data_IF_914416750171
#
_entry.id   IF_914416750171
#
_cell.length_a   1.000
_cell.length_b   1.000
_cell.length_c   1.000
_cell.angle_alpha   90.00
_cell.angle_beta   90.00
_cell.angle_gamma   90.00
#
_symmetry.space_group_name_H-M   'P 1'
#
loop_
_entity.id
_entity.type
_entity.pdbx_description
1 polymer ?
#
# COMPACT_ATOMS: atom_id res chain seq x y z
N UNK A 1 58.10 -20.17 -4.52
CA UNK A 1 57.79 -19.57 -3.44
C UNK A 1 56.65 -18.31 -3.72
N UNK A 2 55.04 -18.80 -3.64
CA UNK A 2 53.86 -18.23 -3.91
C UNK A 2 53.02 -17.80 -2.25
N UNK A 3 53.69 -16.61 -2.13
CA UNK A 3 52.83 -15.74 -1.25
C UNK A 3 51.17 -15.93 -1.51
N UNK A 4 50.63 -16.68 -0.60
CA UNK A 4 48.78 -16.59 -0.88
C UNK A 4 48.65 -15.30 -0.24
N UNK A 5 48.14 -14.38 -0.61
CA UNK A 5 47.31 -12.96 0.26
C UNK A 5 45.83 -13.76 0.87
N UNK A 6 46.02 -13.92 1.96
CA UNK A 6 44.42 -13.33 2.71
C UNK A 6 43.91 -12.35 2.54
N UNK A 7 42.72 -12.64 1.96
CA UNK A 7 41.98 -11.30 2.04
C UNK A 7 40.65 -11.76 3.30
N UNK A 8 40.91 -11.30 4.36
CA UNK A 8 40.10 -11.26 5.90
C UNK A 8 38.71 -10.30 4.93
N UNK A 9 37.76 -11.21 5.00
CA UNK A 9 36.55 -10.78 5.10
C UNK A 9 35.79 -10.06 6.51
N UNK A 10 35.75 -8.89 6.58
CA UNK A 10 35.47 -8.43 8.09
C UNK A 10 33.74 -8.97 8.15
N UNK A 11 33.62 -9.35 8.37
CA UNK A 11 31.98 -9.58 9.08
C UNK A 11 31.53 -8.19 9.22
N UNK A 12 29.84 -8.14 8.59
CA UNK A 12 29.73 -6.90 8.67
C UNK A 12 29.19 -6.97 10.22
N UNK A 13 29.60 -5.69 11.13
CA UNK A 13 29.13 -5.49 12.52
C UNK A 13 27.37 -5.62 12.91
N UNK A 14 27.02 -6.66 13.24
CA UNK A 14 25.78 -7.31 14.12
C UNK A 14 24.89 -5.85 14.17
N UNK A 15 24.34 -4.60 13.34
CA UNK A 15 23.52 -3.80 13.87
C UNK A 15 22.72 -4.30 14.91
N UNK A 16 23.03 -3.33 16.14
CA UNK A 16 22.28 -4.06 17.37
C UNK A 16 20.59 -4.25 17.22
N UNK A 17 20.20 -4.96 17.91
CA UNK A 17 18.48 -5.02 17.78
C UNK A 17 18.03 -3.29 18.45
N UNK A 18 17.20 -3.28 17.08
CA UNK A 18 16.27 -2.00 17.75
C UNK A 18 15.76 -2.50 18.91
N UNK A 19 15.34 -1.46 20.04
CA UNK A 19 15.12 -1.45 20.76
C UNK A 19 13.23 -1.84 20.74
N UNK A 20 12.68 -2.77 21.11
CA UNK A 20 11.25 -2.84 21.13
C UNK A 20 10.49 -1.19 21.92
N UNK A 21 9.62 -1.11 20.86
CA UNK A 21 8.56 0.30 21.63
C UNK A 21 7.94 0.00 22.68
N UNK A 22 8.01 1.19 23.69
CA UNK A 22 7.27 0.93 25.31
C UNK A 22 5.94 1.11 24.87
N UNK A 23 5.20 0.42 25.66
CA UNK A 23 3.77 -0.08 25.51
C UNK A 23 2.46 1.45 25.00
N UNK A 24 3.29 2.38 25.28
CA UNK A 24 2.42 3.88 25.00
C UNK A 24 3.00 4.29 23.33
N UNK A 25 4.54 4.18 23.61
CA UNK A 25 5.67 4.49 22.23
C UNK A 25 4.83 4.49 20.66
N UNK A 26 5.32 5.41 19.93
CA UNK A 26 5.21 4.60 18.74
C UNK A 26 5.99 3.26 18.04
N UNK A 27 5.11 2.51 17.19
CA UNK A 27 5.68 1.14 16.76
C UNK A 27 6.79 1.13 15.70
N UNK A 28 7.04 2.37 15.29
CA UNK A 28 7.68 2.61 13.89
C UNK A 28 8.76 3.41 14.26
N UNK A 29 10.09 4.03 14.26
CA UNK A 29 10.16 4.85 14.34
C UNK A 29 9.89 6.65 13.83
N UNK A 30 9.26 7.26 14.49
CA UNK A 30 9.30 8.64 13.87
C UNK A 30 9.75 9.45 12.94
N UNK A 31 9.57 10.01 11.88
CA UNK A 31 10.21 10.83 10.79
C UNK A 31 10.28 12.34 11.41
N UNK A 32 11.37 13.17 11.78
CA UNK A 32 11.26 14.44 11.73
C UNK A 32 11.05 15.06 10.67
N UNK A 33 10.62 14.80 9.33
CA UNK A 33 9.89 15.26 8.08
C UNK A 33 10.05 14.65 6.80
N UNK A 34 9.86 15.06 6.11
CA UNK A 34 10.55 14.67 4.55
C UNK A 34 11.17 15.80 4.01
N UNK A 35 11.37 16.92 3.95
CA UNK A 35 12.57 17.77 3.56
C UNK A 35 13.79 17.02 3.00
N UNK A 36 14.35 16.79 1.98
CA UNK A 36 15.76 15.73 1.60
C UNK A 36 15.49 14.39 1.36
N UNK A 37 14.17 13.94 1.96
CA UNK A 37 14.46 12.51 1.52
C UNK A 37 13.71 11.81 0.69
N UNK A 38 13.97 10.73 0.13
CA UNK A 38 14.29 10.01 -0.93
C UNK A 38 13.09 8.82 -0.34
N UNK A 39 12.18 9.59 -1.37
CA UNK A 39 10.99 8.45 -1.09
C UNK A 39 9.90 8.35 -2.86
N UNK A 40 9.88 6.42 -2.87
CA UNK A 40 9.35 6.24 -3.89
C UNK A 40 7.88 5.67 -3.80
N UNK A 41 7.18 6.01 -4.53
CA UNK A 41 6.03 6.76 -4.55
C UNK A 41 5.41 5.21 -5.93
N UNK A 42 4.95 4.16 -5.61
CA UNK A 42 4.50 2.73 -6.64
C UNK A 42 3.22 3.07 -6.54
N UNK A 43 2.49 3.58 -8.08
CA UNK A 43 1.44 3.72 -7.90
C UNK A 43 0.71 5.19 -8.51
N UNK A 44 2.08 6.11 -8.41
CA UNK A 44 1.80 7.84 -8.28
C UNK A 44 0.90 7.89 -9.69
N UNK A 45 0.99 7.43 -10.49
CA UNK A 45 -0.27 7.95 -11.83
C UNK A 45 -1.43 9.19 -11.17
N UNK A 46 -2.86 8.48 -10.29
CA UNK A 46 -3.88 8.55 -9.85
C UNK A 46 -4.35 8.79 -8.66
N UNK A 47 -5.07 9.55 -8.03
CA UNK A 47 -6.18 9.19 -6.54
C UNK A 47 -4.71 9.15 -5.51
N UNK A 48 -4.38 8.37 -4.71
CA UNK A 48 -4.00 8.57 -3.27
C UNK A 48 -2.49 8.39 -3.57
N UNK A 49 -2.15 7.73 -4.78
CA UNK A 49 -0.44 7.95 -5.09
C UNK A 49 -0.13 8.90 -5.28
N UNK A 50 -0.56 9.62 -6.57
CA UNK A 50 -0.74 10.91 -7.25
C UNK A 50 -0.79 12.08 -6.22
N UNK A 51 -1.73 12.40 -5.28
CA UNK A 51 -2.14 13.13 -4.15
C UNK A 51 -0.45 12.66 -3.02
N UNK A 52 -0.19 11.46 -2.83
CA UNK A 52 0.85 11.19 -2.13
C UNK A 52 2.24 11.94 -2.72
N UNK A 53 2.16 11.75 -3.71
CA UNK A 53 3.83 12.02 -4.60
C UNK A 53 3.66 13.29 -4.10
N UNK A 54 2.44 14.22 -5.05
CA UNK A 54 2.68 15.56 -4.71
C UNK A 54 2.86 16.69 -3.49
N UNK A 55 2.03 16.21 -2.52
CA UNK A 55 2.15 16.23 -1.08
C UNK A 55 3.08 16.18 -0.51
N UNK A 56 4.56 15.13 -1.21
CA UNK A 56 5.61 14.73 -0.60
C UNK A 56 6.64 15.66 -1.32
N UNK A 57 6.11 16.37 -2.58
CA UNK A 57 7.09 17.61 -3.08
C UNK A 57 7.14 18.40 -2.58
N UNK A 58 5.75 18.99 -2.26
CA UNK A 58 5.48 19.93 -1.66
C UNK A 58 6.09 20.27 -0.25
N UNK A 59 6.01 19.28 0.17
CA UNK A 59 7.34 18.83 1.65
C UNK A 59 8.34 19.20 1.51
N UNK A 60 9.04 19.12 0.47
CA UNK A 60 10.47 19.13 -0.12
C UNK A 60 11.51 17.99 0.20
N UNK A 61 10.82 16.77 -0.41
CA UNK A 61 11.00 15.23 -0.13
C UNK A 61 11.32 15.53 -2.27
N UNK A 62 12.52 14.23 -2.19
CA UNK A 62 12.72 13.82 -3.54
C UNK A 62 11.74 12.56 -4.04
N UNK A 63 11.28 12.50 -4.88
CA UNK A 63 10.10 11.67 -5.07
C UNK A 63 10.31 11.03 -6.14
N UNK A 64 10.39 9.41 -6.49
CA UNK A 64 10.59 8.94 -7.41
C UNK A 64 9.19 8.08 -7.50
N UNK A 65 8.50 8.43 -9.11
CA UNK A 65 6.86 8.39 -9.16
C UNK A 65 6.62 7.25 -9.99
N UNK A 66 6.54 5.81 -9.80
CA UNK A 66 6.30 4.80 -10.52
C UNK A 66 4.98 4.55 -10.92
N UNK A 67 4.92 4.22 -12.09
CA UNK A 67 3.57 3.66 -12.52
C UNK A 67 3.37 3.78 -14.24
N UNK A 68 2.70 2.59 -14.79
CA UNK A 68 2.67 2.13 -16.39
C UNK A 68 2.67 3.57 -17.41
N UNK A 69 2.08 4.16 -16.85
CA UNK A 69 2.27 5.50 -18.44
C UNK A 69 2.98 6.66 -17.81
N UNK A 70 4.36 7.09 -17.92
CA UNK A 70 4.98 7.84 -18.09
C UNK A 70 4.47 9.45 -18.38
N UNK A 71 3.72 9.09 -18.95
CA UNK A 71 2.80 11.13 -19.19
C UNK A 71 2.00 11.45 -17.90
N UNK A 72 1.52 10.55 -17.52
CA UNK A 72 1.00 10.65 -16.23
C UNK A 72 1.65 10.95 -14.68
N UNK A 73 2.56 10.53 -14.81
CA UNK A 73 3.58 10.69 -13.91
C UNK A 73 4.58 12.08 -14.35
N UNK A 74 4.94 12.64 -14.85
CA UNK A 74 5.21 13.68 -15.85
C UNK A 74 3.98 14.50 -15.12
N UNK A 75 3.33 14.39 -15.46
CA UNK A 75 1.66 15.78 -14.83
C UNK A 75 1.82 15.70 -13.59
N UNK A 76 2.22 14.63 -12.70
CA UNK A 76 1.82 14.23 -11.44
C UNK A 76 3.35 15.18 -10.85
N UNK A 77 4.33 14.82 -11.33
CA UNK A 77 5.32 15.64 -11.01
C UNK A 77 5.28 16.81 -11.51
N UNK A 78 4.46 17.51 -12.53
CA UNK A 78 4.74 18.98 -12.52
C UNK A 78 5.66 20.31 -13.16
N UNK A 79 6.88 19.18 -13.26
CA UNK A 79 7.95 19.76 -13.89
C UNK A 79 9.09 20.07 -12.27
N UNK A 80 8.65 19.52 -11.24
CA UNK A 80 9.28 20.07 -10.03
C UNK A 80 10.99 19.11 -10.62
N UNK A 81 11.64 20.02 -9.96
CA UNK A 81 13.19 19.22 -9.65
C UNK A 81 13.67 17.94 -9.29
N UNK A 82 12.90 17.81 -7.76
CA UNK A 82 12.88 16.63 -6.98
C UNK A 82 12.58 15.57 -7.12
N UNK A 83 11.62 15.57 -8.89
CA UNK A 83 11.34 14.25 -9.06
C UNK A 83 11.39 13.39 -10.14
N UNK A 84 11.74 12.40 -9.53
CA UNK A 84 12.08 11.01 -10.52
C UNK A 84 10.92 9.66 -11.03
N UNK A 85 11.20 10.23 -12.65
CA UNK A 85 10.23 9.54 -13.03
C UNK A 85 10.75 7.87 -13.78
N UNK A 86 10.17 7.04 -12.98
CA UNK A 86 10.70 5.92 -13.13
C UNK A 86 9.37 4.90 -13.08
N UNK A 87 9.03 4.94 -14.91
CA UNK A 87 7.61 3.53 -15.03
C UNK A 87 8.19 2.29 -14.82
N UNK A 88 7.04 2.02 -14.48
CA UNK A 88 7.52 0.20 -13.91
C UNK A 88 5.61 -0.45 -14.51
N UNK A 89 5.77 -2.18 -14.11
CA UNK A 89 4.23 -2.44 -14.16
C UNK A 89 4.85 -3.31 -12.60
N UNK A 90 3.95 -3.21 -11.94
CA UNK A 90 3.60 -4.48 -10.92
C UNK A 90 3.88 -5.67 -10.69
N UNK A 91 2.94 -5.91 -12.27
CA UNK A 91 2.83 -7.20 -12.39
C UNK A 91 3.89 -8.30 -13.05
N UNK A 92 5.46 -7.11 -13.26
CA UNK A 92 6.10 -7.37 -14.23
C UNK A 92 7.61 -7.32 -12.79
N UNK A 93 8.07 -8.39 -11.91
CA UNK A 93 9.00 -8.25 -11.12
C UNK A 93 10.25 -7.68 -11.57
N UNK A 94 10.62 -8.08 -13.05
CA UNK A 94 11.90 -7.31 -13.74
C UNK A 94 12.16 -5.49 -13.78
N UNK A 95 10.52 -5.28 -14.19
CA UNK A 95 10.45 -4.35 -14.65
C UNK A 95 10.93 -3.07 -12.61
N UNK A 96 10.03 -4.01 -11.83
CA UNK A 96 9.91 -3.17 -10.73
C UNK A 96 10.98 -3.32 -10.02
N UNK A 97 12.30 -4.43 -10.41
CA UNK A 97 13.84 -4.39 -9.94
C UNK A 97 14.63 -3.23 -10.82
N UNK A 98 14.03 -3.60 -12.17
CA UNK A 98 14.71 -2.01 -13.34
C UNK A 98 14.77 -0.95 -12.63
N UNK A 99 13.65 -0.18 -12.35
CA UNK A 99 13.03 0.80 -11.49
C UNK A 99 13.90 1.28 -10.18
N UNK A 100 13.99 0.25 -9.07
CA UNK A 100 14.68 0.03 -7.90
C UNK A 100 16.17 0.13 -8.25
N UNK A 101 16.15 -0.71 -8.70
CA UNK A 101 18.05 0.14 -9.39
C UNK A 101 18.32 1.38 -9.76
N UNK A 102 17.54 1.84 -10.56
CA UNK A 102 17.40 3.27 -11.56
C UNK A 102 17.39 3.92 -10.06
N UNK A 103 16.62 3.81 -8.95
CA UNK A 103 16.25 5.22 -8.36
C UNK A 103 17.95 4.95 -7.40
N UNK A 104 17.99 3.60 -6.96
CA UNK A 104 19.30 3.40 -6.13
C UNK A 104 20.67 4.11 -7.26
N UNK A 105 21.39 3.78 -8.26
CA UNK A 105 21.78 4.40 -9.04
C UNK A 105 22.11 6.10 -8.91
N UNK A 106 20.95 6.51 -9.24
CA UNK A 106 20.55 8.34 -9.14
C UNK A 106 20.58 8.46 -7.60
N UNK A 107 20.25 7.72 -6.78
CA UNK A 107 19.90 8.54 -5.27
C UNK A 107 20.79 7.88 -4.19
N UNK A 108 21.18 6.90 -4.39
CA UNK A 108 22.17 5.81 -3.74
C UNK A 108 21.01 4.75 -2.22
N UNK A 109 19.93 5.36 -3.04
CA UNK A 109 18.99 4.47 -1.99
C UNK A 109 17.46 5.26 -1.76
N UNK A 110 16.90 4.65 -1.11
CA UNK A 110 15.46 5.19 -0.86
C UNK A 110 14.82 5.32 1.07
N UNK A 111 14.60 6.39 0.97
CA UNK A 111 14.27 6.57 2.62
C UNK A 111 13.10 5.89 3.08
N UNK A 112 11.89 5.94 2.20
CA UNK A 112 10.59 5.23 2.36
C UNK A 112 10.67 4.89 1.25
N UNK A 113 9.77 3.52 1.01
CA UNK A 113 8.88 3.44 -0.44
C UNK A 113 7.31 3.05 -0.01
N UNK A 114 6.67 3.39 -0.74
CA UNK A 114 5.24 3.33 -0.52
C UNK A 114 4.21 2.23 -2.24
N UNK A 115 3.91 1.66 -1.61
CA UNK A 115 3.44 0.62 -2.29
C UNK A 115 1.75 1.33 -2.07
N UNK A 116 1.08 1.52 -3.42
CA UNK A 116 0.42 2.30 -3.73
C UNK A 116 -1.29 1.46 -4.78
N UNK A 117 0.15 1.10 -5.54
CA UNK A 117 -0.87 0.37 -6.38
C UNK A 117 -1.79 -0.72 -6.26
N UNK A 118 -2.93 -0.72 -7.20
CA UNK A 118 -4.17 -1.20 -6.93
C UNK A 118 -5.27 -0.90 -8.15
N UNK A 119 -5.83 -2.22 -7.85
CA UNK A 119 -7.13 -2.07 -8.56
C UNK A 119 -8.29 -2.83 -8.11
N UNK A 120 -9.99 -2.04 -8.42
CA UNK A 120 -11.19 -2.55 -8.01
C UNK A 120 -12.02 -3.44 -9.26
N UNK A 121 -12.09 -4.47 -9.21
CA UNK A 121 -13.16 -5.06 -9.53
C UNK A 121 -14.44 -5.54 -8.70
N UNK A 122 -15.61 -5.34 -8.92
CA UNK A 122 -16.47 -5.59 -7.94
C UNK A 122 -16.88 -6.74 -8.75
N UNK A 123 -17.43 -7.81 -7.48
CA UNK A 123 -18.02 -8.97 -8.17
C UNK A 123 -18.57 -9.78 -6.93
N UNK A 124 -19.39 -10.62 -7.48
CA UNK A 124 -20.73 -11.07 -6.55
C UNK A 124 -20.81 -12.70 -6.70
N UNK A 125 -21.04 -13.17 -5.94
CA UNK A 125 -21.36 -15.28 -5.81
C UNK A 125 -23.03 -14.99 -6.31
N UNK A 126 -23.93 -14.45 -7.06
CA UNK A 126 -25.43 -14.16 -7.22
C UNK A 126 -25.75 -14.42 -8.89
N UNK A 127 -26.96 -14.48 -9.06
CA UNK A 127 -26.89 -14.41 -10.20
C UNK A 127 -27.81 -13.07 -10.49
N UNK A 128 -27.61 -12.14 -11.54
CA UNK A 128 -28.07 -11.06 -12.07
C UNK A 128 -29.51 -10.87 -12.12
N UNK A 129 -29.87 -10.02 -11.64
CA UNK A 129 -31.41 -9.45 -11.42
C UNK A 129 -31.68 -8.36 -12.51
N UNK A 130 -32.73 -8.54 -13.38
CA UNK A 130 -33.63 -7.50 -14.10
C UNK A 130 -34.69 -7.06 -13.58
N UNK A 131 -35.40 -5.85 -13.28
CA UNK A 131 -36.44 -5.73 -12.71
C UNK A 131 -36.80 -6.61 -11.23
N UNK A 132 -36.00 -6.75 -10.77
CA UNK A 132 -36.07 -7.65 -9.40
C UNK A 132 -36.31 -9.05 -9.19
N UNK A 133 -36.36 -9.52 -10.47
CA UNK A 133 -36.19 -11.27 -11.03
C UNK A 133 -34.96 -11.50 -11.04
N UNK A 134 -35.07 -13.05 -11.43
CA UNK A 134 -33.62 -13.74 -11.42
C UNK A 134 -33.67 -14.26 -12.82
N UNK A 135 -32.25 -13.67 -13.44
CA UNK A 135 -32.48 -13.66 -14.38
C UNK A 135 -31.23 -15.28 -14.80
N UNK A 136 -32.49 -16.75 -15.17
CA UNK A 136 -31.42 -17.45 -15.09
C UNK A 136 -30.38 -18.13 -16.12
N UNK A 137 -30.61 -17.15 -17.42
CA UNK A 137 -29.73 -17.17 -18.73
C UNK A 137 -28.39 -16.74 -18.66
N UNK A 138 -28.20 -15.60 -17.66
CA UNK A 138 -26.73 -15.24 -17.23
C UNK A 138 -25.98 -16.01 -16.55
N UNK A 139 -24.46 -16.16 -16.78
CA UNK A 139 -23.53 -16.50 -16.32
C UNK A 139 -23.62 -15.47 -14.57
N UNK A 140 -23.36 -16.09 -13.04
CA UNK A 140 -23.25 -15.27 -11.98
C UNK A 140 -21.95 -14.22 -12.27
N UNK A 141 -22.31 -13.16 -11.38
CA UNK A 141 -21.55 -12.00 -11.41
C UNK A 141 -20.27 -12.41 -10.52
N UNK A 142 -19.43 -13.76 -11.17
CA UNK A 142 -18.28 -14.04 -10.77
C UNK A 142 -17.63 -14.07 -11.84
N UNK A 143 -16.55 -13.51 -12.42
CA UNK A 143 -15.67 -13.55 -13.62
C UNK A 143 -13.73 -14.03 -12.99
N UNK A 144 -13.24 -15.64 -12.95
CA UNK A 144 -12.41 -16.42 -12.40
C UNK A 144 -11.09 -15.55 -12.90
N UNK A 145 -11.07 -14.70 -14.75
CA UNK A 145 -10.12 -14.01 -15.26
C UNK A 145 -9.99 -13.26 -14.45
N UNK A 146 -10.85 -12.09 -14.56
CA UNK A 146 -10.68 -10.87 -13.42
C UNK A 146 -10.22 -10.73 -11.98
N UNK A 147 -11.22 -11.68 -11.29
CA UNK A 147 -10.29 -12.39 -10.04
C UNK A 147 -8.99 -12.53 -9.95
N UNK A 148 -8.30 -13.75 -10.78
CA UNK A 148 -6.79 -13.63 -11.28
C UNK A 148 -6.01 -12.13 -11.65
N UNK A 149 -6.52 -11.53 -12.48
CA UNK A 149 -6.05 -10.01 -12.44
C UNK A 149 -5.54 -9.62 -11.37
N UNK A 150 -6.76 -9.03 -11.00
CA UNK A 150 -6.56 -8.36 -9.46
C UNK A 150 -6.06 -8.84 -8.23
N UNK A 151 -5.73 -10.07 -8.16
CA UNK A 151 -4.82 -10.75 -7.25
C UNK A 151 -3.13 -10.55 -7.89
N UNK A 152 -2.99 -10.78 -9.03
CA UNK A 152 -1.89 -9.93 -9.69
C UNK A 152 -1.35 -8.80 -9.37
N UNK A 153 -2.32 -7.50 -9.80
CA UNK A 153 -1.76 -6.46 -9.52
C UNK A 153 -1.96 -5.98 -7.80
N UNK A 154 -3.21 -6.52 -7.19
CA UNK A 154 -2.84 -6.05 -5.79
C UNK A 154 -1.90 -6.85 -4.88
N UNK A 155 -2.11 -8.13 -5.02
CA UNK A 155 -1.39 -9.05 -4.27
C UNK A 155 0.44 -9.37 -4.74
N UNK A 156 0.14 -10.17 -5.66
CA UNK A 156 1.63 -10.15 -6.04
C UNK A 156 2.56 -9.09 -6.69
N UNK A 157 1.22 -8.11 -7.10
CA UNK A 157 2.34 -6.89 -7.74
C UNK A 157 2.43 -6.16 -6.79
N UNK A 158 2.27 -6.48 -5.39
CA UNK A 158 2.86 -5.42 -3.65
C UNK A 158 4.25 -6.76 -3.31
N UNK A 159 4.00 -7.98 -3.70
CA UNK A 159 4.99 -8.60 -3.36
C UNK A 159 6.45 -8.30 -4.03
N UNK A 160 6.02 -8.37 -5.27
CA UNK A 160 7.27 -7.97 -5.97
C UNK A 160 7.60 -6.57 -5.71
N UNK A 161 7.17 -5.24 -5.24
CA UNK A 161 7.16 -3.74 -4.86
C UNK A 161 8.53 -4.58 -3.63
N UNK A 162 7.80 -5.40 -2.96
CA UNK A 162 8.23 -5.94 -1.27
C UNK A 162 10.09 -6.24 -1.75
N UNK A 163 9.96 -7.20 -2.72
CA UNK A 163 10.98 -7.85 -3.24
C UNK A 163 11.97 -7.24 -3.82
N UNK A 164 11.70 -5.88 -4.40
CA UNK A 164 13.04 -4.69 -4.95
C UNK A 164 13.39 -3.99 -3.85
N UNK A 165 12.57 -3.92 -3.01
CA UNK A 165 12.57 -2.83 -2.06
C UNK A 165 13.49 -3.34 -0.41
N UNK A 166 12.94 -4.37 -0.10
CA UNK A 166 13.34 -5.09 0.84
C UNK A 166 15.23 -5.50 0.88
N UNK A 167 15.54 -5.63 -0.32
CA UNK A 167 17.09 -5.96 -0.08
C UNK A 167 18.00 -4.18 0.39
N UNK A 168 17.39 -3.16 -0.30
CA UNK A 168 17.69 -1.87 -0.23
C UNK A 168 17.66 -1.32 1.29
N UNK A 169 17.04 -1.51 1.71
CA UNK A 169 16.56 -1.14 3.09
C UNK A 169 17.01 -2.06 3.92
N UNK A 170 17.38 -3.50 4.01
CA UNK A 170 17.87 -4.07 4.58
C UNK A 170 19.95 -3.95 4.82
N UNK A 171 20.36 -3.52 3.53
CA UNK A 171 21.69 -3.11 3.41
C UNK A 171 22.07 -1.78 3.71
N UNK A 172 20.95 -0.57 3.79
CA UNK A 172 20.83 0.56 4.66
C UNK A 172 20.33 0.42 6.03
N UNK A 173 20.25 -0.42 6.72
CA UNK A 173 19.58 -0.71 7.85
C UNK A 173 18.85 0.17 8.74
N UNK A 174 18.27 1.17 7.71
CA UNK A 174 17.28 2.34 7.70
C UNK A 174 16.41 2.33 6.93
N UNK A 175 15.22 3.21 7.14
CA UNK A 175 14.06 3.51 5.89
C UNK A 175 12.91 3.21 6.35
N UNK A 176 12.10 2.59 5.73
CA UNK A 176 10.67 2.24 5.82
C UNK A 176 10.36 1.87 4.47
N UNK A 177 8.86 0.95 4.68
CA UNK A 177 7.66 0.37 3.90
C UNK A 177 6.38 0.58 3.75
N UNK A 178 5.78 1.67 3.38
CA UNK A 178 4.01 1.80 3.42
C UNK A 178 3.72 0.86 2.68
N UNK A 179 2.14 0.15 2.86
CA UNK A 179 1.92 -0.90 1.91
C UNK A 179 0.47 -0.78 2.27
N UNK A 180 -0.63 -0.33 0.91
CA UNK A 180 -2.07 0.20 1.13
C UNK A 180 -2.87 -0.63 0.96
N UNK A 181 -3.04 -1.31 1.80
CA UNK A 181 -4.49 -1.84 1.91
C UNK A 181 -5.92 -1.57 1.46
N UNK A 182 -7.03 -1.76 2.27
CA UNK A 182 -8.05 -1.01 2.22
C UNK A 182 -8.85 -1.28 3.85
N UNK A 183 -9.92 -0.97 4.64
CA UNK A 183 -11.04 -1.26 5.56
C UNK A 183 -11.48 -2.15 4.49
N UNK A 184 -11.84 -2.67 3.38
CA UNK A 184 -11.98 -3.76 2.64
C UNK A 184 -11.37 -5.15 3.56
N UNK A 185 -10.53 -5.37 3.55
CA UNK A 185 -9.62 -5.97 4.10
C UNK A 185 -9.95 -6.89 5.48
N UNK A 186 -10.87 -5.98 6.26
CA UNK A 186 -11.13 -5.47 7.64
C UNK A 186 -11.98 -6.96 7.75
N UNK A 187 -13.46 -7.17 7.15
CA UNK A 187 -14.48 -8.25 7.26
C UNK A 187 -14.89 -7.94 5.53
N UNK A 188 -15.52 -8.94 5.73
CA UNK A 188 -15.95 -9.62 4.28
C UNK A 188 -17.42 -8.92 3.99
N UNK A 189 -17.06 -8.24 2.57
CA UNK A 189 -18.02 -7.15 2.49
C UNK A 189 -18.37 -7.73 1.15
N UNK A 190 -20.06 -7.30 0.73
CA UNK A 190 -21.13 -7.51 0.04
C UNK A 190 -20.08 -6.77 -1.62
N UNK A 191 -19.92 -7.47 -3.00
CA UNK A 191 -19.38 -6.83 -3.91
C UNK A 191 -18.17 -6.69 -3.77
N UNK A 192 -17.37 -6.98 -2.81
CA UNK A 192 -15.43 -7.24 -2.93
C UNK A 192 -14.98 -8.05 -2.61
N UNK A 193 -15.59 -9.39 -2.96
CA UNK A 193 -15.36 -11.10 -3.01
C UNK A 193 -13.82 -10.89 -3.12
N UNK A 194 -12.95 -10.91 -4.22
CA UNK A 194 -11.47 -11.00 -4.34
C UNK A 194 -10.95 -9.82 -4.16
N UNK A 195 -11.54 -8.41 -4.49
CA UNK A 195 -10.86 -7.20 -3.69
C UNK A 195 -10.78 -7.41 -2.15
N UNK A 196 -11.39 -7.34 -1.39
CA UNK A 196 -11.33 -7.93 0.23
C UNK A 196 -10.74 -8.74 0.54
N UNK A 197 -10.77 -10.11 -0.31
CA UNK A 197 -9.74 -10.98 -0.30
C UNK A 197 -8.13 -10.61 -0.28
N UNK A 198 -8.04 -9.82 -1.77
CA UNK A 198 -6.34 -9.54 -2.13
C UNK A 198 -5.98 -8.29 -0.67
N UNK A 199 -6.86 -7.66 -0.15
CA UNK A 199 -6.99 -6.37 0.51
C UNK A 199 -6.62 -7.21 2.31
N UNK A 200 -7.18 -8.32 2.89
CA UNK A 200 -7.28 -8.98 3.91
C UNK A 200 -5.74 -9.61 4.00
N UNK A 201 -5.53 -10.51 2.55
CA UNK A 201 -3.82 -10.51 2.47
C UNK A 201 -2.71 -9.49 3.05
N UNK A 202 -3.33 -8.48 2.14
CA UNK A 202 -1.98 -7.43 2.75
C UNK A 202 -1.78 -6.66 3.61
N UNK A 203 -2.77 -6.56 4.92
CA UNK A 203 -2.86 -6.48 6.18
C UNK A 203 -2.12 -7.45 6.98
N UNK A 204 -2.35 -8.99 6.82
CA UNK A 204 -1.49 -10.26 7.06
C UNK A 204 -0.09 -10.23 6.68
N UNK A 205 0.07 -9.99 5.79
CA UNK A 205 1.34 -10.10 5.18
C UNK A 205 2.36 -8.59 6.48
N UNK A 206 1.50 -7.67 6.05
CA UNK A 206 2.23 -6.13 6.53
C UNK A 206 2.51 -6.38 8.02
N UNK A 207 1.55 -7.23 8.62
CA UNK A 207 1.72 -7.12 9.91
C UNK A 207 2.98 -8.16 10.36
N UNK A 208 2.83 -9.39 9.67
CA UNK A 208 3.67 -10.16 9.76
C UNK A 208 5.55 -9.48 9.79
N UNK A 209 5.48 -8.54 8.08
CA UNK A 209 6.74 -8.07 7.76
C UNK A 209 6.91 -7.02 9.11
N UNK A 210 6.07 -6.33 9.84
CA UNK A 210 6.52 -5.97 10.86
C UNK A 210 7.41 -6.50 11.68
N UNK A 211 6.84 -7.36 12.41
CA UNK A 211 8.14 -8.41 13.25
C UNK A 211 8.93 -8.76 12.84
N UNK A 212 9.53 -8.77 11.19
CA UNK A 212 10.64 -9.20 11.03
C UNK A 212 11.61 -8.14 10.70
N UNK A 213 11.02 -7.11 10.11
CA UNK A 213 11.75 -5.82 10.04
C UNK A 213 12.01 -4.42 11.24
N UNK A 214 10.99 -4.43 11.94
CA UNK A 214 11.54 -3.67 13.16
C UNK A 214 12.49 -3.85 13.93
N UNK A 215 12.83 -5.28 14.34
CA UNK A 215 14.53 -5.27 14.90
C UNK A 215 15.27 -5.20 13.82
N UNK A 216 15.03 -4.43 12.25
CA UNK A 216 16.23 -4.51 11.78
C UNK A 216 15.85 -2.85 11.98
N UNK A 217 15.89 -2.01 12.46
CA UNK A 217 15.37 -0.41 12.23
C UNK A 217 14.86 0.09 11.29
N UNK A 218 13.89 -0.71 10.80
CA UNK A 218 13.38 -0.91 9.39
C UNK A 218 11.57 -0.32 9.96
N UNK A 219 11.14 0.74 9.07
CA UNK A 219 9.18 1.16 9.91
C UNK A 219 8.90 0.41 8.73
N UNK A 220 8.04 -0.14 8.97
CA UNK A 220 6.77 -0.82 8.50
C UNK A 220 5.15 -0.21 8.87
N UNK A 221 4.52 0.41 7.60
CA UNK A 221 3.25 1.03 7.57
C UNK A 221 2.58 0.31 6.86
N UNK A 222 1.45 0.32 7.65
CA UNK A 222 -0.49 -0.41 6.84
C UNK A 222 -1.17 0.62 6.81
N UNK A 223 -1.29 0.88 5.75
CA UNK A 223 -2.15 1.78 5.03
C UNK A 223 -3.75 1.47 4.49
N UNK A 224 -5.13 1.61 5.24
CA UNK A 224 -6.16 1.23 5.24
C UNK A 224 -7.04 2.29 4.78
N UNK A 225 -7.17 2.38 3.52
CA UNK A 225 -8.19 3.56 3.30
C UNK A 225 -9.59 3.28 2.99
N UNK A 226 -10.75 4.00 4.17
CA UNK A 226 -11.98 3.78 3.42
C UNK A 226 -12.36 4.42 2.19
N UNK A 227 -13.62 5.32 2.11
CA UNK A 227 -14.00 5.86 0.70
C UNK A 227 -12.48 6.86 0.44
N UNK A 228 -12.66 6.97 -0.53
CA UNK A 228 -11.49 8.19 -1.39
C UNK A 228 -11.47 8.51 -2.61
N UNK A 229 -12.17 9.93 -2.79
CA UNK A 229 -12.31 10.23 -4.41
C UNK A 229 -11.23 10.37 -5.45
N UNK A 230 -11.47 8.54 -6.04
CA UNK A 230 -10.23 8.49 -7.31
C UNK A 230 -10.84 7.93 -8.20
N UNK A 231 -10.46 8.14 -9.38
CA UNK A 231 -10.69 7.13 -10.36
C UNK A 231 -11.42 5.46 -10.42
N UNK A 232 -10.81 4.97 -9.09
CA UNK A 232 -11.36 3.92 -8.76
C UNK A 232 -12.17 3.93 -7.76
N UNK A 233 -12.27 5.30 -7.03
CA UNK A 233 -13.63 4.75 -6.39
C UNK A 233 -15.47 5.41 -7.30
N UNK A 234 -14.78 6.24 -8.04
CA UNK A 234 -15.93 6.67 -9.38
C UNK A 234 -16.85 6.16 -9.94
N UNK A 235 -16.32 4.89 -9.49
CA UNK A 235 -16.98 3.40 -10.66
C UNK A 235 -18.19 2.94 -9.71
N UNK A 236 -18.04 3.11 -7.96
CA UNK A 236 -19.16 2.80 -7.37
C UNK A 236 -20.15 2.91 -7.88
N UNK A 237 -21.77 2.90 -7.72
CA UNK A 237 -23.12 2.86 -8.13
C UNK A 237 -23.69 2.92 -6.89
N UNK A 238 -23.23 2.78 -5.32
CA UNK A 238 -23.42 2.92 -4.40
C UNK A 238 -22.87 3.85 -3.59
N UNK A 239 -24.17 3.89 -2.21
CA UNK A 239 -23.62 5.29 -1.37
C UNK A 239 -22.21 4.78 -0.58
N UNK A 240 -21.06 5.93 -0.84
CA UNK A 240 -19.79 5.46 0.25
C UNK A 240 -19.65 6.80 1.13
N UNK A 241 -19.72 6.17 2.81
CA UNK A 241 -20.54 6.89 3.39
C UNK A 241 -18.87 7.59 4.07
N UNK A 242 -18.65 8.93 4.17
CA UNK A 242 -17.58 9.64 5.04
C UNK A 242 -16.27 9.74 3.60
N UNK A 243 -16.80 9.78 2.17
CA UNK A 243 -16.33 10.23 1.26
C UNK A 243 -14.98 10.93 1.32
N UNK A 244 -13.91 10.57 1.20
CA UNK A 244 -12.07 11.97 1.56
C UNK A 244 -11.80 12.30 0.31
N UNK A 245 -11.51 13.52 0.08
CA UNK A 245 -10.54 13.67 -0.83
C UNK A 245 -9.13 12.89 -1.10
N UNK A 246 -8.61 13.09 -2.14
CA UNK A 246 -7.27 12.29 -2.12
C UNK A 246 -6.46 13.00 -1.43
N UNK A 247 -6.52 14.26 -1.22
CA UNK A 247 -4.98 15.21 -0.83
C UNK A 247 -5.40 14.82 0.64
N UNK A 248 -6.64 15.26 1.22
CA UNK A 248 -6.47 15.31 2.65
C UNK A 248 -6.18 14.02 3.44
N UNK A 249 -6.32 12.49 1.98
CA UNK A 249 -5.88 11.54 2.27
C UNK A 249 -4.69 11.41 2.56
N UNK A 250 -3.58 12.01 1.35
CA UNK A 250 -2.11 12.28 1.64
C UNK A 250 -1.48 12.30 2.59
N UNK A 251 -2.37 13.71 3.25
CA UNK A 251 -2.00 14.36 4.29
C UNK A 251 -1.82 13.35 5.78
N UNK A 252 -2.79 13.19 6.19
CA UNK A 252 -3.28 11.96 7.07
C UNK A 252 -2.22 10.47 6.99
N UNK A 253 -2.14 10.27 5.83
CA UNK A 253 -1.23 9.32 5.60
C UNK A 253 0.37 9.64 5.71
N UNK A 254 0.43 10.53 5.26
CA UNK A 254 2.27 11.53 5.34
C UNK A 254 2.74 11.90 7.36
N UNK A 255 1.27 12.39 7.83
CA UNK A 255 1.75 13.13 8.84
C UNK A 255 1.50 11.84 9.96
N UNK A 256 0.40 10.57 9.65
CA UNK A 256 0.94 9.50 10.77
C UNK A 256 2.06 8.59 10.92
N UNK A 257 2.49 8.84 9.36
CA UNK A 257 3.38 7.86 9.03
C UNK A 257 4.94 8.74 9.71
N UNK A 258 4.97 9.90 9.85
CA UNK A 258 5.84 10.83 10.43
C UNK A 258 5.46 10.73 12.03
N UNK A 259 4.53 10.58 12.32
CA UNK A 259 4.40 9.88 13.96
C UNK A 259 4.84 8.61 14.61
N UNK A 260 5.40 8.12 13.25
CA UNK A 260 5.75 6.80 13.60
C UNK A 260 4.50 5.26 13.69
N UNK A 261 3.19 5.81 13.54
CA UNK A 261 1.96 4.55 13.66
C UNK A 261 2.10 3.79 12.54
N UNK A 262 2.18 2.21 13.32
CA UNK A 262 1.95 1.25 12.41
C UNK A 262 0.32 1.14 11.13
N UNK A 263 -0.65 1.35 11.92
CA UNK A 263 -1.75 1.15 11.18
C UNK A 263 -2.24 2.96 10.90
N UNK A 264 -2.22 2.92 9.68
CA UNK A 264 -3.10 3.97 9.31
C UNK A 264 -4.52 4.28 8.57
N UNK A 265 -5.36 4.31 9.29
CA UNK A 265 -7.03 4.68 8.70
C UNK A 265 -7.73 5.59 8.69
N UNK A 266 -8.33 5.73 7.34
CA UNK A 266 -9.20 7.20 7.62
C UNK A 266 -10.59 6.78 6.86
N UNK A 267 -11.63 7.59 6.30
CA UNK A 267 -11.71 8.94 8.01
C UNK A 267 -12.03 7.94 9.42
N UNK A 268 -11.56 8.51 10.26
CA UNK A 268 -11.71 7.24 11.36
C UNK A 268 -13.22 6.98 12.03
N UNK A 269 -14.02 8.16 11.51
CA UNK A 269 -15.18 7.81 12.00
C UNK A 269 -16.15 6.36 11.53
N UNK A 270 -16.12 6.47 10.40
CA UNK A 270 -15.90 5.22 9.64
C UNK A 270 -15.50 3.88 9.84
N UNK A 271 -14.38 3.99 9.90
CA UNK A 271 -13.03 2.74 9.68
C UNK A 271 -12.85 2.49 11.37
N UNK A 272 -12.90 2.76 12.46
CA UNK A 272 -12.96 2.40 13.72
C UNK A 272 -14.25 1.33 14.03
N UNK A 273 -15.31 1.91 13.33
CA UNK A 273 -16.85 1.16 13.43
C UNK A 273 -16.08 -0.59 12.82
N UNK A 274 -15.72 -0.63 11.51
CA UNK A 274 -15.50 -1.48 10.35
C UNK A 274 -14.67 -2.34 11.05
N UNK A 275 -13.93 -1.55 12.19
CA UNK A 275 -12.74 -2.26 13.22
C UNK A 275 -13.30 -3.22 14.69
N UNK A 276 -14.26 -2.55 15.00
CA UNK A 276 -15.26 -3.05 16.00
C UNK A 276 -16.23 -4.24 15.54
N UNK A 277 -16.35 -4.28 14.14
CA UNK A 277 -17.08 -5.10 13.77
C UNK A 277 -15.99 -6.73 13.38
N UNK A 278 -15.14 -6.47 13.42
CA UNK A 278 -14.03 -7.56 13.36
C UNK A 278 -13.87 -8.00 14.42
N UNK A 279 -13.91 -7.66 15.76
CA UNK A 279 -14.06 -8.23 17.14
C UNK A 279 -15.16 -8.99 17.29
N UNK A 280 -16.36 -8.70 16.55
CA UNK A 280 -17.81 -9.48 16.77
C UNK A 280 -17.75 -11.15 16.86
N UNK A 281 -18.19 -11.97 17.42
CA UNK A 281 -18.53 -13.35 16.94
C UNK A 281 -19.30 -13.35 15.47
N UNK A 282 -18.84 -14.01 14.49
CA UNK A 282 -19.45 -14.13 12.98
C UNK A 282 -21.03 -13.91 12.82
N UNK A 283 -21.81 -14.27 13.66
CA UNK A 283 -23.53 -14.29 13.91
C UNK A 283 -23.61 -12.84 13.76
N UNK A 284 -23.12 -12.21 14.48
CA UNK A 284 -23.10 -10.64 14.71
C UNK A 284 -22.75 -9.91 13.81
N UNK A 285 -21.18 -10.16 13.23
CA UNK A 285 -20.42 -9.72 12.22
C UNK A 285 -21.41 -9.42 11.20
N UNK A 286 -21.53 -10.83 10.77
CA UNK A 286 -22.83 -11.02 9.42
C UNK A 286 -23.64 -10.62 9.25
N UNK A 287 -24.68 -10.50 10.42
CA UNK A 287 -25.67 -9.98 10.47
C UNK A 287 -25.83 -7.91 10.39
N UNK A 288 -24.36 -7.71 11.38
CA UNK A 288 -24.33 -5.74 10.95
C UNK A 288 -23.81 -5.30 9.30
N UNK A 289 -22.68 -6.28 9.01
CA UNK A 289 -22.48 -6.31 7.59
C UNK A 289 -24.05 -6.10 6.57
N UNK A 290 -24.93 -7.33 6.90
CA UNK A 290 -25.81 -7.56 5.62
C UNK A 290 -27.11 -6.09 5.91
N UNK A 291 -27.51 -5.96 6.93
CA UNK A 291 -28.21 -4.80 7.90
C UNK A 291 -27.80 -3.93 7.16
N UNK A 292 -26.04 -3.41 7.40
CA UNK A 292 -25.56 -1.90 6.80
C UNK A 292 -25.04 -2.19 5.20
N UNK A 293 -25.11 -2.80 4.54
CA UNK A 293 -25.16 -2.91 2.81
C UNK A 293 -26.37 -2.82 2.61
N UNK A 294 -27.41 -3.57 3.56
CA UNK A 294 -28.91 -3.92 2.24
C UNK A 294 -28.87 -4.91 1.55
N UNK A 295 -27.89 -6.04 1.54
CA UNK A 295 -27.41 -7.14 1.01
C UNK A 295 -28.46 -8.19 1.20
#
# INVERSE_FOLDING_TARGET
MSAAVRRGSAAPARAGRAPLPGLLGPLNPPLAGYRGRRVWVIGASYGIGAAIARELLDRGARVALSARKRDLLKSVAGGHGDALIAPLDVTDADSVHAAADGIVLAWGGFDLALVVAGTHVEMRARLPREGGRRVQAEPPDWHLAAARRLLEVNLLGALNCVDAVLPVLLRQGSGGIGIVSSVAGYVGLPRSLIYGASKAALINFTESLYGDLRPQGIGVYLINPGFVDTPLTKKNDFAMPALMKAEDAARVTLDEIARGRFEIHYPKRFTTWLKLLRVLPYRLQLAAVRRATRA
#
